data_IF_983211497223
#
_entry.id   IF_983211497223
#
_cell.length_a   1.000
_cell.length_b   1.000
_cell.length_c   1.000
_cell.angle_alpha   90.00
_cell.angle_beta   90.00
_cell.angle_gamma   90.00
#
_symmetry.space_group_name_H-M   'P 1'
#
loop_
_entity.id
_entity.type
_entity.pdbx_description
1 polymer ?
#
# COMPACT_ATOMS: atom_id res chain seq x y z
N UNK A 1 5.08 -14.06 -25.82
CA UNK A 1 4.43 -14.75 -24.38
C UNK A 1 4.93 -16.29 -24.20
N UNK A 2 5.65 -16.38 -22.79
CA UNK A 2 5.94 -17.83 -22.33
C UNK A 2 5.07 -19.16 -21.83
N UNK A 3 3.90 -18.49 -21.66
CA UNK A 3 2.71 -19.60 -21.53
C UNK A 3 1.52 -19.58 -22.43
N UNK A 4 1.75 -18.26 -23.01
CA UNK A 4 0.00 -17.66 -24.13
C UNK A 4 -1.39 -18.04 -23.37
N UNK A 5 -0.72 -16.97 -22.43
CA UNK A 5 -2.04 -17.13 -21.00
C UNK A 5 -2.16 -15.91 -21.18
N UNK A 6 -3.19 -14.94 -21.54
CA UNK A 6 -2.90 -13.30 -21.29
C UNK A 6 -3.88 -12.96 -19.51
N UNK A 7 -4.39 -14.14 -19.02
CA UNK A 7 -4.96 -13.89 -18.01
C UNK A 7 -4.06 -14.43 -16.55
N UNK A 8 -2.58 -15.01 -17.14
CA UNK A 8 -1.53 -15.51 -16.15
C UNK A 8 -1.22 -14.45 -15.07
N UNK A 9 -1.77 -14.52 -14.09
CA UNK A 9 -1.23 -13.60 -12.70
C UNK A 9 -0.14 -14.28 -11.51
N UNK A 10 0.50 -13.10 -10.90
CA UNK A 10 0.98 -13.79 -10.41
C UNK A 10 0.37 -13.74 -8.55
N UNK A 11 0.47 -14.93 -8.21
CA UNK A 11 -0.02 -15.08 -6.59
C UNK A 11 0.59 -14.69 -5.55
N UNK A 12 0.11 -14.06 -4.31
CA UNK A 12 1.00 -13.58 -3.43
C UNK A 12 1.33 -14.37 -2.24
N UNK A 13 2.18 -14.07 -1.03
CA UNK A 13 2.25 -14.52 0.13
C UNK A 13 2.31 -14.04 1.18
N UNK A 14 1.07 -14.38 2.09
CA UNK A 14 0.83 -13.49 3.44
C UNK A 14 2.02 -13.75 4.41
N UNK A 15 3.09 -13.39 4.49
CA UNK A 15 3.96 -13.75 5.39
C UNK A 15 3.98 -12.99 6.74
N UNK A 16 2.53 -12.38 7.00
CA UNK A 16 1.83 -11.34 7.85
C UNK A 16 0.72 -11.63 8.66
N UNK A 17 1.08 -13.34 9.25
CA UNK A 17 0.33 -14.20 9.23
C UNK A 17 0.79 -14.70 10.86
N UNK A 18 2.02 -14.47 11.45
CA UNK A 18 2.90 -14.43 12.36
C UNK A 18 2.70 -16.33 13.14
N UNK A 19 2.97 -16.68 12.28
CA UNK A 19 3.62 -17.87 12.45
C UNK A 19 5.40 -18.47 12.55
N UNK A 20 5.40 -19.31 13.07
CA UNK A 20 6.97 -19.41 13.34
C UNK A 20 7.32 -20.80 12.27
N UNK A 21 6.45 -21.13 11.42
CA UNK A 21 7.18 -21.51 9.91
C UNK A 21 6.59 -21.39 8.83
N UNK A 22 7.15 -21.44 7.80
CA UNK A 22 7.17 -21.12 6.23
C UNK A 22 5.37 -22.05 5.25
N UNK A 23 4.69 -21.41 5.70
CA UNK A 23 3.46 -22.72 5.35
C UNK A 23 3.37 -22.50 3.86
N UNK A 24 3.90 -22.11 2.99
CA UNK A 24 4.17 -21.79 1.28
C UNK A 24 5.55 -22.91 1.26
N UNK A 25 6.34 -23.46 2.13
CA UNK A 25 7.36 -24.00 1.95
C UNK A 25 7.07 -25.97 1.99
N UNK A 26 6.22 -26.21 0.93
CA UNK A 26 5.87 -27.88 0.49
C UNK A 26 6.31 -27.79 -0.81
N UNK A 27 6.04 -28.98 -1.04
CA UNK A 27 6.44 -30.08 -2.23
C UNK A 27 5.61 -29.91 -3.23
N UNK A 28 4.19 -28.99 -2.71
CA UNK A 28 3.06 -29.03 -3.35
C UNK A 28 3.06 -27.35 -4.34
N UNK A 29 3.71 -26.50 -3.57
CA UNK A 29 4.00 -24.85 -3.90
C UNK A 29 5.37 -24.81 -4.43
N UNK A 30 6.48 -24.61 -3.42
CA UNK A 30 7.88 -24.10 -3.49
C UNK A 30 9.05 -24.60 -3.07
N UNK A 31 8.60 -26.25 -2.82
CA UNK A 31 9.79 -27.38 -2.30
C UNK A 31 9.79 -27.38 -0.33
N UNK A 32 9.63 -28.74 0.03
CA UNK A 32 9.77 -28.71 1.66
C UNK A 32 11.38 -28.81 1.62
N UNK A 33 11.40 -28.43 3.56
CA UNK A 33 12.90 -28.18 3.72
C UNK A 33 12.80 -29.92 3.53
N UNK A 34 14.59 -30.24 3.06
CA UNK A 34 15.19 -31.79 2.68
C UNK A 34 15.22 -32.35 4.55
N UNK A 35 14.94 -33.43 3.82
CA UNK A 35 15.47 -34.93 4.92
C UNK A 35 16.94 -35.07 5.11
N UNK A 36 17.43 -34.62 4.47
CA UNK A 36 18.45 -35.20 4.09
C UNK A 36 20.10 -33.96 4.21
N UNK A 37 19.22 -33.09 4.56
CA UNK A 37 20.44 -31.50 3.95
C UNK A 37 19.19 -30.74 4.83
N UNK A 38 19.55 -29.74 6.01
CA UNK A 38 19.25 -28.75 6.81
C UNK A 38 18.99 -27.93 6.23
N UNK A 39 19.58 -27.34 4.68
CA UNK A 39 20.13 -25.82 3.90
C UNK A 39 20.08 -26.50 2.72
N UNK A 40 19.08 -27.30 2.06
CA UNK A 40 18.70 -27.96 1.05
C UNK A 40 17.03 -27.99 0.84
N UNK A 41 16.16 -27.78 -0.33
CA UNK A 41 14.90 -27.96 -0.60
C UNK A 41 15.00 -29.97 -0.96
N UNK A 42 14.03 -30.36 -0.66
CA UNK A 42 13.57 -31.79 -1.18
C UNK A 42 13.91 -32.21 -2.37
N UNK A 43 14.67 -32.60 -2.61
CA UNK A 43 15.04 -33.67 -4.05
C UNK A 43 14.47 -33.98 -4.46
N UNK A 44 13.00 -33.81 -4.45
CA UNK A 44 11.37 -34.57 -5.04
C UNK A 44 11.55 -33.13 -5.71
N UNK A 45 11.88 -32.16 -5.75
CA UNK A 45 10.81 -30.67 -6.25
C UNK A 45 12.24 -29.69 -7.25
N UNK A 46 11.39 -29.17 -8.30
CA UNK A 46 11.72 -28.64 -9.21
C UNK A 46 13.05 -27.74 -9.06
N UNK A 47 12.70 -26.71 -8.02
CA UNK A 47 13.63 -25.85 -7.73
C UNK A 47 14.71 -26.31 -6.55
N UNK A 48 14.76 -27.26 -6.50
CA UNK A 48 16.21 -28.65 -5.73
C UNK A 48 17.37 -28.35 -7.03
N UNK A 49 17.33 -28.45 -8.47
CA UNK A 49 18.00 -28.21 -9.44
C UNK A 49 18.06 -26.97 -9.90
N UNK A 50 17.67 -25.68 -9.33
CA UNK A 50 18.30 -24.91 -9.54
C UNK A 50 19.78 -24.06 -9.21
N UNK A 51 20.29 -23.37 -10.24
CA UNK A 51 21.54 -22.84 -9.76
C UNK A 51 21.86 -21.49 -9.57
N UNK A 52 22.19 -20.86 -8.45
CA UNK A 52 22.49 -19.19 -8.44
C UNK A 52 22.92 -18.72 -9.26
N UNK A 53 22.83 -17.67 -9.85
CA UNK A 53 23.56 -16.64 -10.62
C UNK A 53 23.81 -15.28 -9.89
N UNK A 54 25.11 -14.69 -10.28
CA UNK A 54 25.17 -13.22 -9.43
C UNK A 54 26.09 -13.84 -7.84
N UNK A 55 26.47 -14.80 -7.72
CA UNK A 55 27.26 -15.33 -6.64
C UNK A 55 28.49 -14.49 -6.36
N UNK A 56 29.02 -14.14 -7.02
CA UNK A 56 30.50 -13.83 -7.22
C UNK A 56 31.21 -12.58 -7.41
N UNK A 57 30.32 -11.52 -6.29
CA UNK A 57 30.53 -10.13 -5.99
C UNK A 57 31.98 -9.51 -6.04
N UNK A 58 32.93 -10.37 -5.40
CA UNK A 58 33.97 -10.27 -4.51
C UNK A 58 34.57 -10.23 -6.34
N UNK A 59 34.33 -10.97 -7.23
CA UNK A 59 35.10 -10.95 -8.87
C UNK A 59 34.68 -9.70 -9.27
N UNK A 60 33.22 -9.67 -9.24
CA UNK A 60 33.02 -8.03 -9.82
C UNK A 60 33.23 -7.28 -9.67
N UNK A 61 33.65 -6.97 -8.35
CA UNK A 61 33.77 -5.29 -7.50
C UNK A 61 35.17 -5.05 -7.59
N UNK A 62 35.86 -6.55 -7.98
CA UNK A 62 37.56 -6.55 -7.95
C UNK A 62 37.96 -6.31 -9.62
N UNK A 63 37.49 -7.20 -10.50
CA UNK A 63 37.22 -7.07 -11.54
C UNK A 63 36.75 -5.94 -12.47
N UNK A 64 35.70 -5.31 -12.05
CA UNK A 64 35.01 -4.47 -12.46
C UNK A 64 34.12 -5.23 -13.42
N UNK A 65 33.80 -6.19 -13.80
CA UNK A 65 32.79 -6.70 -14.59
C UNK A 65 31.41 -6.97 -14.25
N UNK A 66 30.91 -7.35 -14.57
CA UNK A 66 28.67 -7.25 -13.94
C UNK A 66 28.92 -8.95 -14.10
N UNK A 67 27.63 -9.17 -13.16
CA UNK A 67 27.12 -10.69 -13.19
C UNK A 67 26.74 -11.39 -14.42
N UNK A 68 27.00 -12.49 -14.89
CA UNK A 68 26.82 -13.12 -15.66
C UNK A 68 26.40 -14.55 -16.07
N UNK A 69 25.29 -15.24 -16.46
CA UNK A 69 25.06 -16.56 -16.93
C UNK A 69 26.33 -17.71 -17.01
N UNK A 70 27.55 -16.99 -17.15
CA UNK A 70 28.36 -18.00 -17.77
C UNK A 70 29.80 -18.30 -16.87
N UNK A 71 29.67 -17.47 -15.62
CA UNK A 71 30.15 -17.65 -14.72
C UNK A 71 29.65 -19.26 -13.66
N UNK A 72 30.33 -20.27 -13.58
CA UNK A 72 30.18 -20.93 -13.14
C UNK A 72 29.72 -20.78 -11.80
N UNK A 73 28.22 -21.25 -11.57
CA UNK A 73 27.54 -21.30 -9.80
C UNK A 73 28.37 -22.21 -9.01
N UNK A 74 28.73 -21.54 -7.85
CA UNK A 74 29.71 -22.31 -7.35
C UNK A 74 28.61 -22.46 -6.06
N UNK A 75 27.38 -22.12 -5.58
CA UNK A 75 26.03 -21.95 -4.79
C UNK A 75 25.12 -23.34 -5.36
N UNK A 76 25.02 -23.78 -4.49
CA UNK A 76 23.62 -24.84 -4.76
C UNK A 76 22.46 -23.95 -4.09
N UNK A 77 21.30 -23.90 -4.30
CA UNK A 77 19.87 -23.03 -3.26
C UNK A 77 19.60 -23.56 -2.38
N UNK A 78 19.79 -22.77 -1.35
CA UNK A 78 19.94 -22.76 0.25
C UNK A 78 18.24 -22.17 0.81
N UNK A 79 17.28 -23.05 1.05
CA UNK A 79 16.16 -22.42 1.75
C UNK A 79 16.01 -22.36 3.24
N UNK A 80 17.03 -21.80 4.21
CA UNK A 80 17.02 -21.38 5.66
C UNK A 80 15.95 -20.21 5.50
N UNK A 81 15.13 -20.10 6.90
CA UNK A 81 14.24 -19.08 7.19
C UNK A 81 14.06 -18.83 8.63
N UNK A 82 13.28 -17.91 9.22
CA UNK A 82 12.32 -17.11 8.65
C UNK A 82 11.56 -14.17 10.21
N UNK A 83 11.15 -13.30 9.24
CA UNK A 83 10.14 -12.82 8.48
C UNK A 83 10.45 -10.97 8.23
N UNK A 84 9.17 -10.18 7.16
CA UNK A 84 9.38 -9.13 7.21
C UNK A 84 10.13 -8.17 6.18
N UNK A 85 10.03 -8.13 4.56
CA UNK A 85 11.37 -7.31 3.52
C UNK A 85 12.76 -7.59 3.76
N UNK A 86 13.24 -6.63 4.73
CA UNK A 86 14.56 -6.46 5.13
C UNK A 86 15.20 -7.29 6.43
N UNK A 87 13.92 -7.95 7.23
CA UNK A 87 14.34 -9.03 8.00
C UNK A 87 13.90 -10.35 7.21
N UNK A 88 12.78 -10.28 6.36
CA UNK A 88 12.66 -11.39 5.63
C UNK A 88 13.54 -12.15 4.75
N UNK A 89 14.77 -10.76 4.19
CA UNK A 89 15.35 -11.42 3.52
C UNK A 89 16.67 -12.10 4.66
N UNK A 90 16.87 -11.33 5.07
CA UNK A 90 17.74 -11.16 6.29
C UNK A 90 17.79 -12.69 7.12
N UNK A 91 15.91 -13.26 7.69
CA UNK A 91 15.82 -14.48 7.80
C UNK A 91 15.41 -15.53 6.91
N UNK A 92 15.97 -15.32 5.52
CA UNK A 92 16.02 -16.59 4.73
C UNK A 92 17.24 -16.17 4.55
N UNK A 93 17.91 -17.01 5.80
CA UNK A 93 19.42 -17.66 6.35
C UNK A 93 19.72 -18.21 5.07
N UNK A 94 19.79 -17.45 3.70
CA UNK A 94 20.80 -18.88 2.50
C UNK A 94 20.66 -17.79 1.55
N UNK A 95 20.12 -17.79 0.18
CA UNK A 95 20.36 -16.97 -0.95
C UNK A 95 19.38 -15.84 -0.88
N UNK A 96 18.46 -16.18 -0.18
CA UNK A 96 16.92 -15.25 -0.14
C UNK A 96 17.57 -13.68 1.13
N UNK A 97 18.39 -14.01 1.78
CA UNK A 97 19.05 -12.94 2.54
C UNK A 97 19.49 -12.02 1.77
N UNK A 98 20.66 -12.22 0.40
CA UNK A 98 21.46 -11.83 0.71
C UNK A 98 21.18 -10.56 -0.72
N UNK A 99 21.04 -8.98 -0.55
CA UNK A 99 20.34 -8.35 -1.39
C UNK A 99 20.41 -8.44 -2.89
N UNK A 100 21.77 -9.08 -3.63
CA UNK A 100 21.94 -8.93 -4.94
C UNK A 100 21.24 -10.65 -5.12
N UNK A 101 21.41 -11.19 -4.02
CA UNK A 101 20.91 -12.79 -4.91
C UNK A 101 19.17 -12.92 -4.53
N UNK A 102 18.72 -12.12 -4.13
CA UNK A 102 17.27 -12.32 -3.38
C UNK A 102 16.12 -12.76 -4.39
N UNK A 103 16.46 -12.06 -5.48
CA UNK A 103 15.82 -12.58 -6.82
C UNK A 103 15.99 -14.54 -7.80
N UNK A 104 17.07 -14.88 -6.87
CA UNK A 104 17.26 -16.35 -7.10
C UNK A 104 16.27 -17.25 -6.25
N UNK A 105 15.50 -16.52 -5.43
CA UNK A 105 14.33 -17.26 -4.62
C UNK A 105 12.98 -17.07 -5.44
N UNK A 106 12.19 -18.16 -5.34
CA UNK A 106 10.89 -17.39 -6.14
C UNK A 106 10.25 -17.07 -5.08
N UNK A 107 10.62 -17.49 -3.51
CA UNK A 107 9.74 -17.07 -2.48
C UNK A 107 9.40 -15.33 -2.52
N UNK A 108 10.93 -14.82 -3.22
CA UNK A 108 10.69 -12.91 -3.65
C UNK A 108 9.63 -12.39 -4.59
N UNK A 109 9.07 -13.21 -5.48
CA UNK A 109 8.10 -13.18 -6.18
C UNK A 109 7.07 -13.60 -5.15
N UNK A 110 6.68 -14.22 -4.95
CA UNK A 110 5.02 -13.80 -3.81
C UNK A 110 5.55 -12.73 -2.62
N UNK A 111 6.65 -12.67 -2.07
CA UNK A 111 6.79 -12.11 -1.20
C UNK A 111 6.74 -10.37 -1.70
N UNK A 112 7.07 -9.80 -2.65
CA UNK A 112 7.40 -8.22 -3.12
C UNK A 112 5.44 -8.14 -3.97
N UNK A 113 5.01 -9.27 -4.28
CA UNK A 113 3.56 -9.74 -4.25
C UNK A 113 2.30 -9.03 -3.36
N UNK A 114 2.99 -9.43 -2.39
CA UNK A 114 2.21 -9.37 -0.73
C UNK A 114 2.81 -7.79 -0.75
N UNK A 115 4.27 -7.07 -0.37
CA UNK A 115 4.44 -5.63 -0.20
C UNK A 115 3.49 -4.87 -1.33
N UNK A 116 3.85 -5.36 -2.92
CA UNK A 116 3.04 -4.42 -3.22
C UNK A 116 1.33 -4.18 -2.96
N UNK A 117 0.55 -4.98 -2.84
CA UNK A 117 -0.60 -5.05 -1.90
C UNK A 117 -0.83 -4.14 -0.96
N UNK A 118 0.20 -4.33 -0.32
CA UNK A 118 0.26 -2.98 0.78
C UNK A 118 -0.05 -2.23 0.28
N UNK A 119 1.22 -1.66 -0.85
CA UNK A 119 1.54 -0.29 -1.22
C UNK A 119 -0.18 -0.15 -1.92
N UNK A 120 0.02 -0.51 -3.20
CA UNK A 120 -1.42 -0.59 -3.68
C UNK A 120 -3.26 0.07 -2.71
N UNK A 121 -3.39 -0.87 -1.44
CA UNK A 121 -3.87 -0.53 -1.01
C UNK A 121 -3.77 1.07 0.13
N UNK A 122 -2.52 1.49 0.83
CA UNK A 122 -2.08 2.72 1.11
C UNK A 122 -2.05 3.50 -0.02
N UNK A 123 -1.82 3.37 -1.43
CA UNK A 123 -2.34 4.34 -2.31
C UNK A 123 -3.57 4.84 -2.31
N UNK A 124 -4.62 3.41 -2.46
CA UNK A 124 -6.10 3.88 -2.67
C UNK A 124 -7.13 4.38 -1.15
N UNK A 125 -6.28 4.45 -0.23
CA UNK A 125 -6.66 4.94 0.93
C UNK A 125 -6.56 6.12 1.27
N UNK A 126 -4.72 6.39 0.91
CA UNK A 126 -4.36 7.86 1.62
C UNK A 126 -4.51 8.56 0.15
N UNK A 127 -4.54 8.49 -0.82
CA UNK A 127 -4.80 9.07 -2.59
C UNK A 127 -3.30 10.36 -2.08
N UNK A 128 -1.62 9.78 -2.12
CA UNK A 128 -0.82 10.88 -1.78
C UNK A 128 -0.86 11.69 -2.65
N UNK A 129 -0.51 12.69 -2.81
CA UNK A 129 -0.38 14.12 -3.49
C UNK A 129 0.96 14.25 -3.70
N UNK A 130 1.80 14.62 -4.93
CA UNK A 130 3.05 14.56 -5.55
C UNK A 130 3.82 15.59 -4.82
N UNK A 131 3.60 15.49 -3.46
CA UNK A 131 4.50 16.29 -2.42
C UNK A 131 4.64 14.98 -1.38
N UNK A 132 4.13 13.65 -1.23
CA UNK A 132 4.35 12.86 -0.26
C UNK A 132 5.58 11.88 -1.08
N UNK A 133 5.96 12.20 -2.57
CA UNK A 133 7.21 11.78 -3.11
C UNK A 133 7.94 12.74 -3.27
N UNK A 134 9.18 12.91 -2.89
CA UNK A 134 9.95 14.35 -3.26
C UNK A 134 10.70 13.94 -4.76
N UNK A 135 10.79 15.06 -5.79
CA UNK A 135 11.15 15.55 -6.68
C UNK A 135 12.65 15.45 -6.69
N UNK A 136 13.37 15.70 -5.61
CA UNK A 136 14.66 16.06 -5.61
C UNK A 136 15.06 15.79 -4.20
N UNK A 137 16.45 16.02 -4.23
CA UNK A 137 17.00 15.52 -2.84
C UNK A 137 16.80 14.11 -2.07
N UNK A 138 16.89 13.07 -2.41
CA UNK A 138 16.47 11.95 -2.49
C UNK A 138 18.00 11.44 -2.82
N UNK A 139 18.51 10.12 -2.65
CA UNK A 139 19.34 9.34 -3.18
C UNK A 139 19.10 8.97 -4.41
N UNK A 140 20.19 8.80 -5.21
CA UNK A 140 20.64 8.63 -6.70
C UNK A 140 19.49 7.39 -6.87
N UNK A 141 18.81 8.20 -8.56
CA UNK A 141 17.96 6.60 -8.89
C UNK A 141 16.48 6.90 -7.93
N UNK A 142 16.20 7.72 -6.61
CA UNK A 142 15.11 7.51 -5.85
C UNK A 142 13.76 8.78 -6.29
N UNK A 143 14.60 9.62 -7.26
CA UNK A 143 13.62 11.12 -7.52
C UNK A 143 12.16 10.64 -8.20
N UNK A 144 11.42 11.18 -7.52
CA UNK A 144 9.74 10.62 -8.30
C UNK A 144 9.78 11.03 -10.16
N UNK A 145 10.96 11.64 -10.84
CA UNK A 145 10.95 11.45 -12.05
C UNK A 145 12.25 10.62 -12.53
N UNK A 146 12.57 10.01 -12.04
CA UNK A 146 14.24 8.79 -12.31
C UNK A 146 13.54 8.09 -13.13
N UNK A 147 14.04 7.41 -13.91
CA UNK A 147 13.70 6.01 -14.40
C UNK A 147 14.33 4.97 -13.49
N UNK A 148 13.67 4.36 -13.41
CA UNK A 148 13.87 2.58 -12.53
C UNK A 148 14.94 1.78 -13.36
N UNK A 149 16.00 2.00 -12.91
CA UNK A 149 17.26 1.21 -13.71
C UNK A 149 17.06 -0.54 -13.07
N UNK A 150 17.26 -1.35 -14.00
CA UNK A 150 18.05 -1.07 -15.23
C UNK A 150 16.86 -1.63 -16.49
N UNK A 151 15.02 -0.91 -16.32
CA UNK A 151 14.11 -1.32 -16.88
C UNK A 151 13.68 -0.33 -18.68
N UNK A 152 13.95 -1.14 -19.38
CA UNK A 152 13.52 -0.79 -20.79
C UNK A 152 12.46 -1.34 -21.20
N UNK A 153 11.39 -0.26 -22.30
CA UNK A 153 11.40 0.77 -22.39
C UNK A 153 12.15 1.74 -20.77
N UNK A 154 11.86 2.84 -20.99
CA UNK A 154 12.86 3.83 -19.55
C UNK A 154 11.19 4.07 -18.87
N UNK A 155 10.58 3.89 -17.97
CA UNK A 155 9.62 3.83 -16.71
C UNK A 155 9.94 4.64 -15.88
N UNK A 156 9.53 5.40 -15.39
CA UNK A 156 9.43 6.82 -14.02
C UNK A 156 8.83 5.67 -12.55
N UNK A 157 9.48 6.67 -11.62
CA UNK A 157 8.89 6.14 -10.19
C UNK A 157 7.45 6.42 -10.39
N UNK A 158 7.43 7.91 -11.45
CA UNK A 158 6.45 8.13 -11.28
C UNK A 158 4.97 7.66 -11.53
N UNK A 159 4.94 7.07 -12.71
CA UNK A 159 4.35 5.94 -13.92
C UNK A 159 3.99 4.32 -12.81
N UNK A 160 4.60 4.10 -11.78
CA UNK A 160 4.02 3.48 -10.66
C UNK A 160 3.39 3.83 -9.19
N UNK A 161 3.85 5.01 -9.37
CA UNK A 161 3.00 5.77 -8.09
C UNK A 161 1.50 6.16 -8.25
N UNK A 162 0.84 4.95 -8.50
CA UNK A 162 -0.51 4.82 -9.42
C UNK A 162 -1.51 4.10 -8.34
N UNK A 163 -2.67 3.84 -8.52
CA UNK A 163 -3.88 2.57 -7.92
C UNK A 163 -3.92 1.89 -9.39
N UNK A 164 -3.12 0.55 -9.04
CA UNK A 164 -2.83 -0.82 -9.89
C UNK A 164 -4.76 -1.07 -10.97
N UNK A 165 -5.56 -1.23 -9.97
CA UNK A 165 -6.77 -1.46 -10.77
C UNK A 165 -7.02 -0.90 -11.28
N UNK A 166 -6.77 0.58 -11.94
CA UNK A 166 -7.13 1.86 -12.43
C UNK A 166 -6.30 2.05 -13.51
N UNK A 167 -5.08 1.69 -13.26
CA UNK A 167 -3.95 2.65 -14.12
C UNK A 167 -2.71 1.23 -14.85
N UNK A 168 -2.71 0.58 -14.06
CA UNK A 168 -1.88 -1.17 -14.20
C UNK A 168 -2.23 -2.52 -14.51
N UNK A 169 -3.63 -2.24 -14.68
CA UNK A 169 -4.23 -3.50 -15.15
C UNK A 169 -4.37 -4.57 -14.25
N UNK A 170 -4.35 -4.73 -13.06
CA UNK A 170 -4.34 -5.89 -11.89
C UNK A 170 -5.12 -5.20 -10.64
N UNK A 171 -5.42 -5.79 -9.44
CA UNK A 171 -6.17 -5.93 -8.31
C UNK A 171 -5.84 -7.37 -8.14
N UNK A 172 -6.01 -6.83 -6.19
CA UNK A 172 -5.46 -8.17 -5.40
C UNK A 172 -6.92 -8.44 -5.01
N UNK A 173 -7.14 -10.16 -5.22
CA UNK A 173 -8.25 -10.47 -3.91
C UNK A 173 -7.42 -10.81 -2.63
N UNK A 174 -7.51 -9.53 -2.11
CA UNK A 174 -7.30 -9.74 -0.27
C UNK A 174 -8.09 -8.78 0.29
N UNK A 175 -8.44 -9.52 1.44
CA UNK A 175 -8.98 -9.14 2.79
C UNK A 175 -8.18 -7.99 3.65
N UNK A 176 -7.84 -7.36 3.95
CA UNK A 176 -7.09 -6.67 5.17
C UNK A 176 -7.78 -6.86 6.30
N UNK A 177 -6.67 -6.74 7.53
CA UNK A 177 -7.43 -6.94 8.80
C UNK A 177 -7.79 -5.87 9.15
N UNK A 178 -9.53 -5.77 9.30
CA UNK A 178 -9.74 -4.37 10.24
C UNK A 178 -9.13 -4.29 11.54
N UNK A 179 -8.43 -3.50 12.22
CA UNK A 179 -8.31 -3.33 13.72
C UNK A 179 -10.00 -2.83 14.09
N UNK A 180 -10.84 -4.20 14.98
CA UNK A 180 -11.50 -3.71 15.74
C UNK A 180 -11.61 -2.36 16.34
N UNK A 181 -12.27 -1.56 16.21
CA UNK A 181 -11.88 -0.25 17.51
C UNK A 181 -12.09 -0.74 18.77
N UNK A 182 -11.55 -0.39 19.36
CA UNK A 182 -10.94 -0.12 20.75
C UNK A 182 -11.89 -0.07 21.30
N UNK A 183 -12.72 -0.27 22.59
CA UNK A 183 -13.78 0.14 23.59
C UNK A 183 -13.65 1.52 23.58
N UNK A 184 -12.34 2.29 24.09
CA UNK A 184 -12.18 3.54 24.04
C UNK A 184 -12.27 4.24 22.74
N UNK A 185 -12.15 3.71 21.41
CA UNK A 185 -12.52 4.89 20.32
C UNK A 185 -13.87 4.56 20.19
N UNK A 186 -14.56 3.56 20.59
CA UNK A 186 -15.93 3.55 20.57
C UNK A 186 -16.51 4.38 21.45
N UNK A 187 -16.49 4.23 22.50
CA UNK A 187 -16.63 5.22 23.47
C UNK A 187 -16.59 6.46 22.87
N UNK A 188 -15.34 6.97 22.25
CA UNK A 188 -15.20 7.83 21.75
C UNK A 188 -16.01 8.72 20.93
N UNK A 189 -15.89 8.07 20.01
CA UNK A 189 -17.36 7.93 18.45
C UNK A 189 -18.48 8.29 19.16
N UNK A 190 -19.14 7.31 20.36
CA UNK A 190 -20.21 7.91 20.39
C UNK A 190 -20.33 8.72 21.38
N UNK A 191 -19.31 9.41 22.04
CA UNK A 191 -19.48 10.67 23.00
C UNK A 191 -19.60 11.80 22.09
N UNK A 192 -18.51 11.87 20.97
CA UNK A 192 -18.38 12.97 20.20
C UNK A 192 -20.03 13.26 19.13
N UNK A 193 -20.40 11.86 18.85
CA UNK A 193 -21.37 11.72 18.07
C UNK A 193 -23.05 12.46 18.90
N UNK A 194 -22.74 11.83 19.99
CA UNK A 194 -24.07 12.56 21.08
C UNK A 194 -24.05 13.84 21.20
N UNK A 195 -22.74 14.26 21.66
CA UNK A 195 -22.42 15.77 21.70
C UNK A 195 -22.80 17.06 20.14
N UNK A 196 -22.71 15.90 19.01
CA UNK A 196 -23.12 16.79 18.03
C UNK A 196 -24.90 16.71 17.46
N UNK A 197 -25.39 16.04 18.13
CA UNK A 197 -27.00 15.39 18.09
C UNK A 197 -27.21 16.32 19.35
N UNK A 198 -26.55 17.09 20.33
CA UNK A 198 -27.11 17.76 21.77
C UNK A 198 -27.07 19.37 20.75
N UNK A 199 -25.89 19.51 20.49
CA UNK A 199 -25.46 20.82 19.91
C UNK A 199 -26.43 20.61 18.73
N UNK A 200 -27.28 20.03 17.80
CA UNK A 200 -27.67 20.66 16.61
C UNK A 200 -29.12 20.43 17.20
N UNK A 201 -29.55 19.97 18.47
CA UNK A 201 -30.64 20.13 18.73
C UNK A 201 -31.05 21.03 20.03
N UNK A 202 -30.27 21.71 20.21
CA UNK A 202 -30.18 23.63 21.22
C UNK A 202 -30.51 24.42 19.94
N UNK A 203 -29.54 24.33 18.91
CA UNK A 203 -29.80 25.12 17.72
C UNK A 203 -31.35 25.18 17.08
N UNK A 204 -31.22 23.61 17.31
CA UNK A 204 -32.82 23.87 16.54
C UNK A 204 -33.54 24.14 17.65
N UNK A 205 -33.87 23.94 18.62
CA UNK A 205 -35.02 24.35 19.54
C UNK A 205 -34.59 25.78 19.37
N UNK A 206 -33.50 26.66 19.73
CA UNK A 206 -33.45 27.80 19.57
C UNK A 206 -33.95 28.84 18.77
N UNK A 207 -33.66 28.10 17.45
CA UNK A 207 -34.47 28.46 16.23
C UNK A 207 -35.61 28.42 16.13
N UNK A 208 -36.49 27.40 16.87
CA UNK A 208 -37.73 27.09 16.69
C UNK A 208 -38.21 28.20 17.81
N UNK A 209 -37.67 28.21 18.67
CA UNK A 209 -38.03 29.47 19.87
C UNK A 209 -38.31 30.85 19.73
N UNK A 210 -36.86 31.47 19.21
CA UNK A 210 -36.83 32.73 18.44
C UNK A 210 -37.56 33.13 16.79
N UNK A 211 -38.04 32.00 16.17
CA UNK A 211 -39.01 31.87 15.68
C UNK A 211 -40.90 32.20 15.78
N UNK A 212 -41.08 30.94 17.05
CA UNK A 212 -42.37 31.13 18.08
C UNK A 212 -42.26 32.88 18.32
N UNK A 213 -40.97 33.14 19.16
CA UNK A 213 -41.22 34.62 19.48
C UNK A 213 -41.68 35.53 18.57
N UNK A 214 -40.55 35.56 17.40
CA UNK A 214 -40.89 36.69 16.08
C UNK A 214 -42.16 36.48 16.25
N UNK A 215 -43.29 35.66 15.30
CA UNK A 215 -44.69 35.31 15.10
C UNK A 215 -45.56 35.80 16.45
N UNK A 216 -45.23 35.61 17.71
CA UNK A 216 -45.25 36.70 18.67
C UNK A 216 -45.91 37.35 18.73
N UNK A 217 -44.66 38.70 18.59
CA UNK A 217 -44.02 39.66 18.55
C UNK A 217 -44.90 40.61 17.31
N UNK A 218 -45.16 39.73 16.06
CA UNK A 218 -45.85 39.84 14.33
C UNK A 218 -47.40 40.19 14.91
N UNK A 219 -47.97 38.79 15.46
CA UNK A 219 -49.51 39.06 15.66
C UNK A 219 -50.25 40.00 16.92
N UNK A 220 -49.31 40.79 17.73
CA UNK A 220 -49.40 41.86 18.88
C UNK A 220 -49.59 42.78 18.81
N UNK A 221 -49.40 43.38 17.28
CA UNK A 221 -49.35 44.50 16.53
C UNK A 221 -51.09 45.29 16.17
N UNK A 222 -51.44 46.19 17.45
CA UNK A 222 -52.61 47.07 16.49
C UNK A 222 -52.12 47.87 15.34
N UNK A 223 -53.47 47.54 14.11
CA UNK A 223 -53.08 48.25 13.00
C UNK A 223 -53.24 49.82 12.60
N UNK A 224 -51.92 50.23 13.62
CA UNK A 224 -52.04 51.53 12.94
C UNK A 224 -51.59 51.44 11.23
N UNK A 225 -52.67 52.40 10.84
CA UNK A 225 -52.75 52.68 9.80
C UNK A 225 -51.95 53.92 8.65
N UNK A 226 -50.42 53.56 8.55
CA UNK A 226 -49.49 54.51 8.17
C UNK A 226 -49.38 54.70 6.77
N UNK A 227 -50.53 55.66 5.81
CA UNK A 227 -50.73 56.59 4.92
C UNK A 227 -49.77 56.21 4.27
N UNK A 228 -49.67 55.79 2.90
CA UNK A 228 -48.93 55.92 2.04
C UNK A 228 -48.91 57.12 1.10
N UNK A 229 -48.08 58.06 1.75
CA UNK A 229 -47.49 59.35 0.97
C UNK A 229 -46.78 59.62 -0.09
N UNK A 230 -47.50 59.33 -1.45
CA UNK A 230 -46.22 59.86 -2.06
C UNK A 230 -46.37 61.14 -2.98
N UNK A 231 -45.67 61.72 -2.10
CA UNK A 231 -44.96 63.14 -2.72
C UNK A 231 -43.68 63.04 -2.66
N UNK A 232 -43.48 63.30 -3.93
CA UNK A 232 -41.84 63.68 -4.94
C UNK A 232 -41.93 65.13 -4.78
N UNK A 233 -40.34 65.59 -4.93
CA UNK A 233 -39.74 66.69 -5.26
C UNK A 233 -38.53 66.50 -5.77
N UNK A 234 -38.57 67.19 -6.97
CA UNK A 234 -36.81 67.11 -7.73
C UNK A 234 -35.83 68.09 -7.23
N UNK A 235 -34.67 66.94 -7.89
CA UNK A 235 -33.78 67.84 -7.84
C UNK A 235 -32.76 69.20 -7.52
N UNK A 236 -31.36 69.32 -7.29
CA UNK A 236 -30.87 69.98 -7.89
C UNK A 236 -29.35 69.67 -7.99
N UNK A 237 -28.68 70.19 -8.65
CA UNK A 237 -27.60 69.99 -9.69
C UNK A 237 -26.17 69.70 -8.41
#
# INVERSE_FOLDING_TARGET
>A
DMLGDPTFALPYWNFAIGGSECDICTDELLGARSNFDMNGISSNFVFSQWWIICESVEEYETLGTICNSYSVPQGKYDPAVWSLHNLANLFLNGTGSQIHLSPNDPIFILLHTFTNAIFDEWIRIHRPDAVAYPKESTPIGHNLHFNMVPFWPPITNAEMFVPAPVSLGYSYEIQWPTLPFTLSEVFTIVIVVMVLVLESAHASCECTARRRDWISCSGNKPAVTQKMNREGRSFSL
#
